data_IF_144471097853
#
_entry.id   IF_144471097853
#
_cell.length_a   1.000
_cell.length_b   1.000
_cell.length_c   1.000
_cell.angle_alpha   90.00
_cell.angle_beta   90.00
_cell.angle_gamma   90.00
#
_symmetry.space_group_name_H-M   'P 1'
#
loop_
_entity.id
_entity.type
_entity.pdbx_description
1 polymer ?
#
# COMPACT_ATOMS: atom_id res chain seq x y z
N UNK A 1 -22.70 11.02 18.43
CA UNK A 1 -22.82 12.05 17.64
C UNK A 1 -21.40 12.41 17.56
N UNK A 2 -20.14 11.43 17.74
CA UNK A 2 -18.62 11.69 17.89
C UNK A 2 -18.26 11.36 16.65
N UNK A 3 -18.56 10.73 15.62
CA UNK A 3 -18.06 9.72 14.18
C UNK A 3 -17.58 11.23 12.85
N UNK A 4 -18.40 12.62 13.14
CA UNK A 4 -18.36 13.56 11.99
C UNK A 4 -16.97 14.35 12.33
N UNK A 5 -16.93 14.62 13.51
CA UNK A 5 -15.44 15.04 14.33
C UNK A 5 -14.06 14.47 14.11
N UNK A 6 -14.18 13.65 13.60
CA UNK A 6 -12.97 12.62 12.72
C UNK A 6 -12.92 11.86 11.57
N UNK A 7 -13.54 12.25 10.77
CA UNK A 7 -13.93 12.36 9.78
C UNK A 7 -12.47 12.97 8.76
N UNK A 8 -11.65 12.99 7.61
CA UNK A 8 -10.68 13.43 7.08
C UNK A 8 -11.87 14.34 5.68
N UNK A 9 -11.88 15.59 6.25
CA UNK A 9 -12.76 16.68 5.16
C UNK A 9 -11.74 17.28 4.71
N UNK A 10 -11.17 16.65 3.60
CA UNK A 10 -10.59 17.21 2.15
C UNK A 10 -10.69 18.87 2.13
N UNK A 11 -10.40 19.59 1.77
CA UNK A 11 -10.54 21.12 1.65
C UNK A 11 -11.18 20.72 0.23
N UNK A 12 -11.74 22.30 -0.66
CA UNK A 12 -11.60 22.34 -1.93
C UNK A 12 -10.93 22.37 -2.90
N UNK A 13 -9.92 22.81 -2.35
CA UNK A 13 -8.25 22.79 -2.96
C UNK A 13 -6.98 21.05 -3.14
N UNK A 14 -7.89 20.66 -2.36
CA UNK A 14 -7.00 19.28 -1.80
C UNK A 14 -6.97 18.27 -3.12
N UNK A 15 -5.54 18.08 -4.11
CA UNK A 15 -5.56 17.37 -5.06
C UNK A 15 -5.40 16.25 -5.08
N UNK A 16 -5.14 16.22 -4.02
CA UNK A 16 -4.65 14.59 -3.80
C UNK A 16 -5.42 13.85 -1.69
N UNK A 17 -6.09 12.70 -2.40
CA UNK A 17 -6.18 12.18 -0.59
C UNK A 17 -6.35 10.41 -1.31
N UNK A 18 -5.94 9.79 -0.59
CA UNK A 18 -6.15 8.38 0.30
C UNK A 18 -6.58 7.66 0.87
N UNK A 19 -5.64 6.52 1.09
CA UNK A 19 -6.26 6.19 2.48
C UNK A 19 -5.22 4.54 2.26
N UNK A 20 -4.68 4.09 2.81
CA UNK A 20 -3.58 2.73 3.49
C UNK A 20 -4.98 1.70 3.77
N UNK A 21 -4.34 0.11 2.95
CA UNK A 21 -5.20 -0.76 3.55
C UNK A 21 -3.86 -1.62 2.84
N UNK A 22 -3.89 -2.42 4.52
CA UNK A 22 -2.73 -3.72 4.72
C UNK A 22 -3.37 -5.17 4.12
N UNK A 23 -4.99 -5.04 4.75
CA UNK A 23 -5.71 -6.83 4.62
C UNK A 23 -5.87 -7.01 3.23
N UNK A 24 -5.04 -7.52 2.36
CA UNK A 24 -5.34 -8.09 0.96
C UNK A 24 -4.82 -9.21 0.58
N UNK A 25 -4.59 -9.63 1.97
CA UNK A 25 -4.16 -11.32 1.88
C UNK A 25 -5.35 -12.11 1.73
N UNK A 26 -5.39 -13.62 1.87
CA UNK A 26 -5.57 -14.55 1.40
C UNK A 26 -6.93 -14.52 2.33
N UNK A 27 -7.49 -14.45 3.29
CA UNK A 27 -8.55 -14.13 4.06
C UNK A 27 -9.54 -13.35 3.40
N UNK A 28 -8.91 -12.15 2.43
CA UNK A 28 -9.84 -11.39 2.39
C UNK A 28 -10.34 -11.56 0.31
N UNK A 29 -9.32 -11.75 0.05
CA UNK A 29 -9.34 -12.01 -1.55
C UNK A 29 -9.06 -13.58 -1.87
N UNK A 30 -10.15 -14.17 -2.91
CA UNK A 30 -9.51 -15.43 -2.47
C UNK A 30 -8.52 -15.88 -3.94
N UNK A 31 -8.35 -15.06 -4.54
CA UNK A 31 -7.07 -15.28 -5.67
C UNK A 31 -6.81 -13.69 -6.26
N UNK A 32 -5.71 -13.88 -7.33
CA UNK A 32 -5.18 -12.45 -7.94
C UNK A 32 -6.53 -11.60 -9.02
N UNK A 33 -7.32 -12.50 -9.55
CA UNK A 33 -8.22 -12.01 -10.20
C UNK A 33 -9.04 -11.22 -9.18
N UNK A 34 -9.90 -11.61 -8.20
CA UNK A 34 -10.54 -11.14 -6.99
C UNK A 34 -10.25 -10.08 -6.64
N UNK A 35 -8.97 -10.19 -6.55
CA UNK A 35 -8.29 -9.01 -5.53
C UNK A 35 -8.17 -7.38 -6.93
N UNK A 36 -7.76 -8.30 -8.02
CA UNK A 36 -7.95 -7.21 -9.49
C UNK A 36 -9.55 -6.53 -9.86
N UNK A 37 -10.69 -7.21 -9.51
CA UNK A 37 -11.48 -6.74 -9.61
C UNK A 37 -12.28 -6.25 -8.98
N UNK A 38 -12.10 -6.45 -7.70
CA UNK A 38 -12.08 -5.55 -6.36
C UNK A 38 -11.18 -3.78 -6.32
N UNK A 39 -10.03 -3.97 -7.19
CA UNK A 39 -8.98 -2.80 -7.32
C UNK A 39 -9.96 -2.31 -8.52
N UNK A 40 -9.95 -2.85 -9.55
CA UNK A 40 -10.90 -2.08 -10.50
C UNK A 40 -12.17 -1.20 -10.09
N UNK A 41 -13.27 -2.03 -9.59
CA UNK A 41 -14.16 -1.63 -9.34
C UNK A 41 -13.50 -0.33 -7.92
N UNK A 42 -12.64 -0.26 -7.25
CA UNK A 42 -12.39 1.28 -6.63
C UNK A 42 -12.18 2.05 -7.72
N UNK A 43 -11.32 2.14 -8.90
CA UNK A 43 -11.60 2.67 -10.10
C UNK A 43 -13.12 3.53 -10.96
N UNK A 44 -13.74 2.58 -10.98
CA UNK A 44 -14.88 2.49 -11.24
C UNK A 44 -15.49 3.78 -10.44
N UNK A 45 -16.02 3.56 -9.18
CA UNK A 45 -16.42 4.17 -7.99
C UNK A 45 -15.21 5.94 -7.72
N UNK A 46 -14.17 5.56 -7.88
CA UNK A 46 -13.35 6.94 -8.20
C UNK A 46 -12.35 7.10 -9.13
N UNK A 47 -13.15 7.75 -10.03
CA UNK A 47 -12.03 7.67 -11.82
C UNK A 47 -10.74 8.36 -11.43
N UNK A 48 -9.85 7.41 -11.44
CA UNK A 48 -8.42 8.73 -11.66
C UNK A 48 -8.00 8.26 -9.97
N UNK A 49 -8.60 7.34 -9.72
CA UNK A 49 -7.45 6.50 -8.42
C UNK A 49 -6.29 6.14 -8.81
N UNK A 50 -4.95 6.41 -7.78
CA UNK A 50 -3.76 5.80 -8.24
C UNK A 50 -3.04 4.63 -7.18
N UNK A 51 -2.50 3.69 -7.89
CA UNK A 51 -2.15 2.51 -6.92
C UNK A 51 -0.42 3.21 -6.61
N UNK A 52 -0.39 2.62 -5.33
CA UNK A 52 1.10 2.68 -4.75
C UNK A 52 0.84 1.35 -4.22
N UNK A 53 1.51 0.01 -4.61
CA UNK A 53 1.42 -1.23 -4.10
C UNK A 53 3.09 -1.33 -3.45
N UNK A 54 2.95 -1.64 -2.56
CA UNK A 54 4.21 -1.91 -1.45
C UNK A 54 3.86 -3.63 -0.79
N UNK A 55 5.02 -4.61 -1.78
CA UNK A 55 5.03 -5.06 -1.35
C UNK A 55 6.51 -5.65 -0.07
N UNK A 56 6.30 -6.92 0.37
CA UNK A 56 7.82 -6.99 1.52
C UNK A 56 8.39 -8.30 0.97
N UNK A 57 9.55 -9.01 1.40
CA UNK A 57 9.98 -9.84 1.46
C UNK A 57 8.92 -10.63 2.55
N UNK A 58 8.49 -11.76 2.49
CA UNK A 58 7.39 -12.72 2.88
C UNK A 58 8.21 -13.02 4.59
N UNK A 59 9.53 -13.36 4.02
CA UNK A 59 10.10 -14.09 5.54
C UNK A 59 10.06 -13.23 6.54
N UNK A 60 10.54 -12.21 6.22
CA UNK A 60 10.79 -10.88 6.72
C UNK A 60 9.66 -10.87 7.63
N UNK A 61 9.04 -9.84 6.23
CA UNK A 61 7.38 -9.67 7.11
C UNK A 61 6.25 -10.69 8.02
N UNK A 62 6.51 -11.98 8.15
CA UNK A 62 6.60 -13.12 8.62
C UNK A 62 6.56 -12.80 9.88
N UNK A 63 8.13 -12.67 10.32
CA UNK A 63 8.21 -12.26 11.65
C UNK A 63 7.93 -10.60 12.54
N UNK A 64 7.53 -10.59 11.92
CA UNK A 64 7.16 -8.57 12.23
C UNK A 64 5.52 -8.50 12.51
N UNK A 65 4.76 -7.60 13.44
CA UNK A 65 3.79 -6.88 13.69
C UNK A 65 2.62 -8.68 14.01
N UNK A 66 0.96 -8.42 13.72
CA UNK A 66 0.44 -9.42 13.91
C UNK A 66 1.05 -10.85 13.02
N UNK A 67 1.65 -10.86 12.15
CA UNK A 67 2.15 -11.95 11.32
C UNK A 67 3.06 -12.90 12.83
N UNK A 68 3.67 -12.60 13.29
CA UNK A 68 4.58 -13.62 13.83
C UNK A 68 3.40 -14.54 14.24
N UNK A 69 2.47 -14.16 14.92
CA UNK A 69 1.22 -15.23 15.40
C UNK A 69 0.43 -15.75 14.55
N UNK A 70 0.71 -15.85 13.03
CA UNK A 70 -0.24 -16.64 12.32
C UNK A 70 0.85 -17.95 11.33
N UNK A 71 -0.41 -19.31 11.86
CA UNK A 71 0.29 -20.52 11.80
C UNK A 71 0.53 -20.69 10.35
N UNK A 72 0.30 -20.13 9.46
CA UNK A 72 1.13 -20.31 7.70
C UNK A 72 1.27 -18.28 7.26
N UNK A 73 2.10 -17.97 8.13
CA UNK A 73 2.30 -16.22 7.98
C UNK A 73 2.75 -16.44 6.92
N UNK A 74 4.16 -17.17 6.37
CA UNK A 74 5.11 -16.99 5.23
C UNK A 74 4.31 -17.34 3.87
N UNK A 75 4.20 -18.71 3.43
CA UNK A 75 2.46 -18.87 2.89
C UNK A 75 1.95 -18.28 2.17
N UNK A 76 0.46 -17.68 3.50
CA UNK A 76 -0.31 -16.40 3.00
C UNK A 76 0.48 -15.34 2.26
N UNK A 77 1.95 -14.74 3.05
CA UNK A 77 2.95 -13.53 2.53
C UNK A 77 2.83 -13.94 1.21
N UNK A 78 3.72 -15.08 0.58
CA UNK A 78 4.42 -15.64 -0.43
C UNK A 78 3.44 -14.84 -1.47
N UNK A 79 2.04 -15.71 -1.38
CA UNK A 79 0.36 -15.82 -2.35
C UNK A 79 0.30 -14.37 -2.45
N UNK A 80 0.16 -13.49 -1.06
CA UNK A 80 -0.54 -12.04 -1.28
C UNK A 80 0.89 -11.37 -2.44
N UNK A 81 1.88 -11.44 -2.32
CA UNK A 81 2.69 -10.99 -3.04
C UNK A 81 2.59 -11.23 -4.63
N UNK A 82 2.41 -12.46 -4.74
CA UNK A 82 2.41 -12.50 -5.79
C UNK A 82 1.45 -12.25 -6.71
N UNK A 83 -0.06 -12.33 -5.99
CA UNK A 83 -1.54 -11.96 -5.94
C UNK A 83 -1.65 -10.30 -6.11
N UNK A 84 -0.18 -9.39 -5.82
CA UNK A 84 -0.23 -8.24 -5.49
C UNK A 84 0.09 -8.08 -6.95
N UNK A 85 1.38 -8.26 -7.51
CA UNK A 85 2.20 -8.28 -8.34
C UNK A 85 0.96 -8.65 -10.11
N UNK A 86 0.44 -9.75 -10.03
CA UNK A 86 -0.30 -10.16 -10.99
C UNK A 86 -1.86 -8.81 -10.81
N UNK A 87 -2.11 -8.30 -9.83
CA UNK A 87 -2.60 -7.19 -10.23
C UNK A 87 -2.34 -5.76 -10.72
N UNK A 88 -1.37 -5.83 -10.02
CA UNK A 88 -0.36 -4.71 -10.72
C UNK A 88 -0.02 -4.65 -11.82
N UNK A 89 0.39 -5.83 -12.61
CA UNK A 89 0.40 -5.93 -14.40
C UNK A 89 -0.92 -5.49 -14.98
N UNK A 90 -1.96 -6.71 -14.57
CA UNK A 90 -3.51 -5.95 -15.17
C UNK A 90 -3.96 -5.06 -14.71
N UNK A 91 -3.20 -3.97 -13.98
CA UNK A 91 -4.36 -2.95 -13.68
C UNK A 91 -2.90 -1.54 -14.31
N UNK A 92 -2.03 -2.16 -15.07
CA UNK A 92 -0.99 -0.88 -15.42
C UNK A 92 -1.03 -1.71 -17.19
N UNK A 93 -1.93 -2.36 -17.67
CA UNK A 93 -2.37 -2.51 -18.62
C UNK A 93 -3.91 -2.34 -19.43
N UNK A 94 -4.73 -2.21 -17.89
CA UNK A 94 -6.37 -1.88 -17.86
C UNK A 94 -6.19 -0.47 -18.08
N UNK A 95 -5.43 -0.03 -17.08
CA UNK A 95 -5.62 1.44 -16.70
C UNK A 95 -4.44 2.35 -17.83
N UNK A 96 -3.83 2.08 -18.35
CA UNK A 96 -2.40 2.76 -18.84
C UNK A 96 -1.12 2.96 -18.10
N UNK A 97 -0.57 3.66 -18.20
CA UNK A 97 0.70 4.17 -17.56
C UNK A 97 0.42 5.20 -16.75
N UNK A 98 1.38 5.27 -15.64
CA UNK A 98 1.03 6.33 -14.36
C UNK A 98 0.18 5.79 -13.47
N UNK A 99 -0.72 4.75 -13.99
CA UNK A 99 -1.55 4.38 -13.19
C UNK A 99 -1.45 3.45 -11.47
N UNK A 100 -0.04 3.13 -11.66
CA UNK A 100 0.45 1.87 -10.59
C UNK A 100 1.61 2.40 -10.24
N UNK A 101 2.21 2.26 -9.23
CA UNK A 101 3.58 2.24 -8.87
C UNK A 101 3.58 0.38 -7.93
N UNK A 102 4.16 -0.60 -8.38
CA UNK A 102 4.61 -1.08 -7.05
C UNK A 102 6.13 -1.07 -6.52
N UNK A 103 6.08 -0.99 -5.50
CA UNK A 103 6.96 -0.66 -4.73
C UNK A 103 7.61 -2.00 -3.91
N UNK A 104 9.09 -2.00 -3.61
CA UNK A 104 9.74 -3.48 -2.48
C UNK A 104 10.65 -2.48 -2.03
N UNK A 105 9.69 -2.68 -0.44
CA UNK A 105 9.98 -2.12 0.83
C UNK A 105 11.77 -2.31 0.65
N UNK A 106 12.21 -3.22 1.26
CA UNK A 106 13.74 -3.53 0.83
C UNK A 106 14.55 -2.53 0.14
N UNK A 107 13.88 -2.25 -1.00
CA UNK A 107 14.72 -1.19 -1.86
C UNK A 107 14.77 0.14 -1.37
N UNK A 108 13.21 0.48 -1.50
CA UNK A 108 13.27 1.73 -1.10
C UNK A 108 13.32 2.31 0.44
N UNK A 109 13.54 1.55 1.40
CA UNK A 109 13.95 0.91 2.78
C UNK A 109 15.46 1.69 2.74
N UNK A 110 16.73 1.11 1.65
CA UNK A 110 17.97 1.48 1.51
C UNK A 110 17.88 2.32 1.10
N UNK A 111 17.22 2.95 -0.38
CA UNK A 111 17.29 3.89 -1.25
C UNK A 111 15.97 4.52 -1.05
N UNK A 112 15.61 5.46 -0.46
CA UNK A 112 14.02 6.31 -0.54
C UNK A 112 14.10 7.18 -1.90
N UNK A 113 15.36 7.17 -3.00
CA UNK A 113 14.93 7.69 -4.15
C UNK A 113 14.40 6.55 -5.21
N UNK A 114 14.36 5.33 -4.57
CA UNK A 114 12.93 4.34 -5.28
C UNK A 114 12.00 4.91 -5.26
N UNK A 115 11.05 5.29 -3.55
CA UNK A 115 10.35 5.36 -3.64
C UNK A 115 9.70 7.00 -4.16
N UNK A 116 10.48 7.97 -4.32
CA UNK A 116 10.52 9.21 -4.91
C UNK A 116 10.07 8.98 -6.28
N UNK A 117 10.98 8.27 -7.13
CA UNK A 117 10.98 7.95 -8.29
C UNK A 117 9.59 6.79 -8.62
N UNK A 118 8.83 6.20 -7.90
CA UNK A 118 7.93 5.21 -8.04
C UNK A 118 6.29 6.25 -7.49
N UNK A 119 6.41 7.41 -6.60
CA UNK A 119 5.18 8.46 -6.64
C UNK A 119 5.37 9.31 -7.72
N UNK A 120 6.33 9.93 -8.60
CA UNK A 120 6.44 10.95 -9.45
C UNK A 120 5.70 9.82 -10.88
N UNK A 121 6.09 8.34 -10.93
CA UNK A 121 5.67 8.05 -12.27
C UNK A 121 4.18 7.78 -11.94
N UNK A 122 3.74 7.72 -11.10
CA UNK A 122 2.07 7.77 -11.02
C UNK A 122 2.10 9.57 -10.69
N UNK A 123 2.81 10.65 -10.73
CA UNK A 123 2.16 11.93 -10.99
C UNK A 123 1.64 12.67 -9.95
N UNK A 124 2.41 11.58 -8.61
CA UNK A 124 2.60 12.35 -7.34
C UNK A 124 3.07 13.40 -7.21
N UNK A 125 2.70 14.65 -6.33
CA UNK A 125 3.97 16.31 -6.36
C UNK A 125 4.25 15.61 -4.92
N UNK A 126 5.68 14.77 -5.41
CA UNK A 126 6.95 14.76 -4.50
C UNK A 126 7.50 16.07 -3.87
N UNK A 127 7.37 16.22 -2.65
CA UNK A 127 8.24 16.74 -2.14
C UNK A 127 9.63 16.28 -1.59
N UNK A 128 10.74 16.06 -2.00
CA UNK A 128 11.36 14.92 -1.53
C UNK A 128 12.12 15.24 -0.43
N UNK A 129 12.33 16.50 -0.22
CA UNK A 129 13.18 17.13 1.46
C UNK A 129 12.08 16.43 2.41
N UNK A 130 11.03 16.54 2.05
CA UNK A 130 10.20 15.87 3.02
C UNK A 130 9.44 14.44 3.39
N UNK A 131 10.02 14.16 2.27
CA UNK A 131 9.70 11.94 2.17
C UNK A 131 11.54 12.25 2.98
N UNK A 132 12.33 12.27 2.95
CA UNK A 132 13.30 11.85 3.28
C UNK A 132 13.92 12.26 5.05
N UNK A 133 12.89 13.50 5.33
CA UNK A 133 13.01 13.77 6.88
C UNK A 133 11.81 12.66 7.56
N UNK A 134 10.60 12.57 6.44
CA UNK A 134 10.06 11.73 6.93
C UNK A 134 9.93 10.00 7.11
N UNK A 135 11.37 9.63 6.22
CA UNK A 135 11.97 8.58 6.52
C UNK A 135 13.07 8.09 7.39
N UNK A 136 14.08 9.29 7.50
CA UNK A 136 14.73 9.40 8.72
C UNK A 136 14.58 9.32 9.92
N UNK A 137 12.92 9.50 10.51
CA UNK A 137 12.32 9.49 11.88
C UNK A 137 11.65 8.07 11.49
N UNK A 138 12.42 6.91 12.27
CA UNK A 138 11.90 5.22 12.44
C UNK A 138 10.93 5.52 13.54
N UNK A 139 9.50 5.49 13.18
CA UNK A 139 8.44 5.32 14.03
C UNK A 139 8.70 4.20 14.91
N UNK A 140 8.57 4.37 15.63
CA UNK A 140 8.79 3.14 17.04
C UNK A 140 7.07 2.57 17.36
N UNK A 141 6.79 2.59 16.39
CA UNK A 141 5.23 2.29 16.54
C UNK A 141 5.01 0.57 15.70
N UNK A 142 4.38 -0.23 16.61
CA UNK A 142 4.52 -1.90 16.41
C UNK A 142 5.00 -2.78 17.83
N UNK A 143 5.50 -2.26 18.66
CA UNK A 143 5.27 -2.82 20.31
C UNK A 143 4.06 -2.26 20.94
N UNK A 144 3.67 -3.39 21.10
CA UNK A 144 2.27 -3.48 22.40
C UNK A 144 1.19 -2.48 22.73
N UNK A 145 -0.09 -1.71 22.02
CA UNK A 145 -1.06 -1.21 22.86
C UNK A 145 -2.06 -2.17 23.17
N UNK A 146 -2.03 -3.17 23.08
CA UNK A 146 -3.31 -3.91 24.23
C UNK A 146 -2.90 -4.60 25.29
N UNK A 147 -2.91 -3.81 26.37
CA UNK A 147 -2.92 -4.28 27.21
C UNK A 147 -4.37 -3.06 28.00
N UNK A 148 -5.47 -2.96 28.20
CA UNK A 148 -6.63 -2.97 29.13
C UNK A 148 -7.63 -3.49 29.00
#
# INVERSE_FOLDING_TARGET
RHVITHLLRPKADTRWSGFKEVRYEIGHFADADGLTDYLLFLNALLPGVRYVINVRDPQAAARSGWWREHPDAVSALERTVEHLGAAADTLTDVLGPGRVALTEYEQWSADPSVLVSALESIGFPVQEALIRESLATHLEHGQNSEHS
#
